data_IF_318334339661
#
_entry.id   IF_318334339661
#
_cell.length_a   1.000
_cell.length_b   1.000
_cell.length_c   1.000
_cell.angle_alpha   90.00
_cell.angle_beta   90.00
_cell.angle_gamma   90.00
#
_symmetry.space_group_name_H-M   'P 1'
#
loop_
_entity.id
_entity.type
_entity.pdbx_description
1 polymer ?
#
# COMPACT_ATOMS: atom_id res chain seq x y z
N UNK A 1 57.29 -22.21 57.77
CA UNK A 1 56.56 -22.69 58.99
C UNK A 1 54.83 -21.82 58.32
N UNK A 2 54.54 -22.49 57.33
CA UNK A 2 53.19 -22.02 56.70
C UNK A 2 52.16 -23.20 56.32
N UNK A 3 51.35 -23.57 56.77
CA UNK A 3 50.21 -24.26 56.94
C UNK A 3 49.28 -24.31 55.72
N UNK A 4 49.34 -25.13 55.12
CA UNK A 4 48.39 -25.69 53.70
C UNK A 4 47.51 -26.11 54.54
N UNK A 5 45.80 -25.03 54.13
CA UNK A 5 44.90 -25.79 54.30
C UNK A 5 44.28 -26.78 53.41
N UNK A 6 43.71 -28.34 54.08
CA UNK A 6 43.04 -29.41 53.36
C UNK A 6 41.33 -28.82 52.88
N UNK A 7 41.16 -28.70 51.25
CA UNK A 7 39.85 -28.80 50.79
C UNK A 7 39.61 -30.44 51.29
N UNK A 8 38.59 -30.21 51.64
CA UNK A 8 37.38 -31.73 51.55
C UNK A 8 36.97 -31.78 50.08
N UNK A 9 36.36 -32.13 49.80
CA UNK A 9 35.45 -32.71 48.43
C UNK A 9 34.21 -32.97 49.05
N UNK A 10 32.89 -32.18 48.29
CA UNK A 10 31.94 -32.55 48.60
C UNK A 10 31.46 -33.52 48.04
N UNK A 11 30.44 -34.30 47.98
CA UNK A 11 29.37 -35.67 47.85
C UNK A 11 28.75 -35.35 46.64
N UNK A 12 28.81 -36.15 46.30
CA UNK A 12 28.33 -36.73 44.78
C UNK A 12 26.92 -37.24 45.14
N UNK A 13 26.19 -36.39 44.26
CA UNK A 13 24.32 -36.26 44.39
C UNK A 13 24.54 -37.91 43.67
N UNK A 14 23.78 -39.28 43.38
CA UNK A 14 23.06 -40.29 42.98
C UNK A 14 22.30 -40.00 42.33
N UNK A 15 21.57 -38.94 41.42
CA UNK A 15 20.68 -38.78 40.80
C UNK A 15 20.78 -38.46 38.90
N UNK A 16 21.48 -39.67 38.43
CA UNK A 16 21.06 -39.80 36.98
C UNK A 16 19.43 -39.14 36.36
N UNK A 17 19.18 -38.35 35.59
CA UNK A 17 17.99 -37.88 35.21
C UNK A 17 18.00 -39.40 34.03
N UNK A 18 17.17 -40.27 34.04
CA UNK A 18 17.04 -41.91 32.66
C UNK A 18 16.46 -40.67 31.51
N UNK A 19 17.46 -40.82 30.64
CA UNK A 19 17.00 -40.75 29.25
C UNK A 19 15.15 -40.62 28.93
N UNK A 20 14.92 -39.45 29.02
CA UNK A 20 13.41 -39.65 28.41
C UNK A 20 13.35 -39.36 27.20
N UNK A 21 13.06 -40.38 26.17
CA UNK A 21 13.09 -40.59 24.73
C UNK A 21 12.03 -39.59 24.25
N UNK A 22 12.53 -38.16 24.40
CA UNK A 22 11.29 -37.07 23.48
C UNK A 22 11.54 -37.56 21.84
N UNK A 23 10.51 -38.17 22.12
CA UNK A 23 9.73 -38.26 20.64
C UNK A 23 9.89 -36.46 20.07
N UNK A 24 10.55 -36.32 18.82
CA UNK A 24 10.78 -35.71 18.00
C UNK A 24 9.33 -35.79 17.58
N UNK A 25 8.06 -34.79 17.74
CA UNK A 25 7.34 -34.92 17.13
C UNK A 25 7.65 -33.38 15.86
N UNK A 26 8.06 -34.01 14.73
CA UNK A 26 8.97 -33.03 13.53
C UNK A 26 7.49 -32.37 13.88
N UNK A 27 6.31 -31.25 13.95
CA UNK A 27 5.34 -30.43 13.47
C UNK A 27 6.16 -29.55 12.28
N UNK A 28 6.06 -30.15 11.22
CA UNK A 28 6.41 -29.48 9.86
C UNK A 28 5.61 -28.41 10.22
N UNK A 29 6.07 -27.00 10.45
CA UNK A 29 6.10 -25.81 10.34
C UNK A 29 5.81 -25.72 8.92
N UNK A 30 4.51 -25.55 8.90
CA UNK A 30 4.01 -25.36 7.87
C UNK A 30 4.53 -23.81 7.82
N UNK A 31 4.99 -23.46 6.84
CA UNK A 31 5.81 -22.18 6.46
C UNK A 31 4.27 -21.22 5.83
N UNK A 32 3.71 -20.43 6.59
CA UNK A 32 2.81 -19.83 5.96
C UNK A 32 3.36 -19.31 4.53
N UNK A 33 2.78 -19.10 3.47
CA UNK A 33 3.11 -18.12 1.71
C UNK A 33 3.09 -16.92 2.43
N UNK A 34 4.06 -15.96 1.91
CA UNK A 34 4.33 -14.77 2.53
C UNK A 34 3.08 -13.67 2.36
N UNK A 35 1.98 -14.38 1.30
CA UNK A 35 0.64 -14.09 1.00
C UNK A 35 -0.29 -13.54 2.27
N UNK A 36 0.63 -14.44 2.87
CA UNK A 36 -1.01 -14.50 4.63
C UNK A 36 -0.35 -14.18 5.34
N UNK A 37 0.65 -13.74 5.31
CA UNK A 37 1.19 -12.43 6.31
C UNK A 37 0.75 -10.97 6.72
N UNK A 38 0.00 -10.48 7.43
CA UNK A 38 0.10 -9.02 7.60
C UNK A 38 1.14 -7.91 7.29
N UNK A 39 2.47 -8.26 7.37
CA UNK A 39 3.40 -7.64 7.07
C UNK A 39 4.27 -8.32 6.28
N UNK A 40 4.26 -6.99 5.15
CA UNK A 40 4.25 -6.94 3.86
C UNK A 40 5.86 -6.69 3.51
N UNK A 41 7.16 -7.83 3.48
CA UNK A 41 8.39 -7.09 3.42
C UNK A 41 9.10 -6.75 2.16
N UNK A 42 8.24 -5.62 1.84
CA UNK A 42 8.02 -5.04 0.21
C UNK A 42 9.58 -4.57 -0.09
N UNK A 43 10.38 -3.79 1.06
CA UNK A 43 11.21 -2.92 0.67
C UNK A 43 12.57 -3.48 1.19
N UNK A 44 12.92 -5.12 0.21
CA UNK A 44 14.00 -5.76 0.49
C UNK A 44 14.70 -5.62 -0.49
N UNK A 45 14.38 -4.65 -1.40
CA UNK A 45 15.02 -3.95 -2.38
C UNK A 45 14.99 -2.45 -2.77
N UNK A 46 15.69 -1.47 -2.57
CA UNK A 46 15.30 -0.06 -2.89
C UNK A 46 14.20 0.39 -4.63
N UNK A 47 12.82 1.51 -3.70
CA UNK A 47 12.41 1.21 -5.11
C UNK A 47 13.19 2.12 -6.52
N UNK A 48 14.46 2.69 -6.41
CA UNK A 48 14.75 2.46 -7.69
C UNK A 48 15.60 1.31 -8.20
N UNK A 49 16.37 0.38 -7.37
CA UNK A 49 16.56 -1.14 -7.73
C UNK A 49 14.84 -1.92 -8.43
N UNK A 50 13.73 -1.70 -7.85
CA UNK A 50 12.60 -2.54 -8.44
C UNK A 50 12.25 -1.41 -9.64
N UNK A 51 12.35 -0.37 -9.83
CA UNK A 51 11.95 0.12 -11.15
C UNK A 51 13.09 0.02 -12.26
N UNK A 52 14.50 -0.52 -12.09
CA UNK A 52 15.35 -0.86 -12.62
C UNK A 52 15.44 -1.42 -13.80
N UNK A 53 14.85 -0.76 -15.26
CA UNK A 53 14.77 -1.53 -16.47
C UNK A 53 13.28 -1.85 -16.41
N UNK A 54 12.30 -1.90 -15.65
CA UNK A 54 10.68 -2.12 -15.44
C UNK A 54 10.24 -0.88 -16.05
N UNK A 55 10.86 0.08 -15.36
CA UNK A 55 9.89 1.36 -15.84
C UNK A 55 10.64 2.68 -16.69
N UNK A 56 9.94 3.04 -17.70
CA UNK A 56 10.54 4.87 -18.27
C UNK A 56 11.43 5.21 -17.03
N UNK A 57 12.55 5.69 -17.77
CA UNK A 57 13.36 6.73 -17.03
C UNK A 57 12.40 7.63 -16.54
N UNK A 58 11.63 8.62 -17.36
CA UNK A 58 10.98 9.47 -16.82
C UNK A 58 10.18 9.52 -15.48
N UNK A 59 9.69 7.81 -15.16
CA UNK A 59 8.49 7.76 -14.14
C UNK A 59 9.45 8.24 -12.60
N UNK A 60 10.61 8.48 -13.01
CA UNK A 60 11.32 9.18 -11.60
C UNK A 60 10.59 10.55 -11.49
N UNK A 61 10.12 11.56 -12.48
CA UNK A 61 9.74 12.53 -12.27
C UNK A 61 8.56 12.67 -11.17
N UNK A 62 7.86 11.27 -11.29
CA UNK A 62 6.54 11.69 -10.25
C UNK A 62 6.57 11.53 -8.68
N UNK A 63 6.29 12.78 -7.97
CA UNK A 63 6.39 13.37 -7.01
C UNK A 63 6.37 11.92 -5.79
N UNK A 64 5.18 10.99 -5.87
CA UNK A 64 4.95 10.39 -4.87
C UNK A 64 4.43 8.56 -5.55
N UNK A 65 5.42 7.84 -5.19
CA UNK A 65 5.23 6.69 -5.98
C UNK A 65 5.12 5.32 -5.42
N UNK A 66 4.13 4.52 -5.31
CA UNK A 66 3.38 3.25 -4.57
C UNK A 66 5.04 2.38 -4.94
N UNK A 67 5.87 1.77 -4.12
CA UNK A 67 7.05 0.53 -4.14
C UNK A 67 6.23 -0.24 -5.48
N UNK A 68 7.07 -0.67 -6.28
CA UNK A 68 6.73 -1.83 -7.21
C UNK A 68 5.90 -3.39 -6.23
N UNK A 69 7.12 -3.42 -5.30
CA UNK A 69 6.50 -5.20 -4.70
C UNK A 69 5.16 -4.89 -3.83
N UNK A 70 4.61 -3.64 -3.66
CA UNK A 70 3.49 -3.27 -2.89
C UNK A 70 2.47 -3.90 -3.66
N UNK A 71 2.33 -3.03 -4.99
CA UNK A 71 1.02 -3.49 -5.61
C UNK A 71 1.76 -5.04 -6.58
N UNK A 72 2.60 -5.77 -6.46
CA UNK A 72 2.76 -6.58 -6.86
C UNK A 72 2.71 -7.60 -5.57
N UNK A 73 2.72 -7.71 -4.98
CA UNK A 73 2.12 -8.28 -3.53
C UNK A 73 0.92 -8.32 -3.63
N UNK A 74 -0.34 -7.30 -3.65
CA UNK A 74 -1.89 -6.66 -3.67
C UNK A 74 -2.58 -7.68 -4.91
N UNK A 75 -1.58 -7.47 -5.47
CA UNK A 75 -1.93 -8.43 -6.98
C UNK A 75 -1.67 -9.83 -7.01
N UNK A 76 -0.74 -10.60 -6.40
CA UNK A 76 -0.78 -12.21 -6.39
C UNK A 76 -1.79 -11.88 -5.37
N UNK A 77 -1.74 -11.35 -4.19
CA UNK A 77 -3.01 -11.85 -3.40
C UNK A 77 -4.21 -12.31 -3.17
N UNK A 78 -4.50 -11.28 -4.36
CA UNK A 78 -5.98 -10.78 -4.18
C UNK A 78 -6.71 -11.36 -5.41
N UNK A 79 -6.28 -11.82 -6.26
CA UNK A 79 -6.16 -12.10 -7.73
C UNK A 79 -5.69 -13.42 -8.48
N UNK A 80 -6.64 -13.81 -10.02
CA UNK A 80 -5.94 -14.69 -10.94
C UNK A 80 -5.19 -14.00 -11.80
N UNK A 81 -4.60 -14.87 -12.60
CA UNK A 81 -4.24 -14.40 -14.03
C UNK A 81 -5.80 -14.31 -14.95
N UNK A 82 -5.77 -13.78 -15.47
CA UNK A 82 -6.64 -13.13 -16.09
C UNK A 82 -8.17 -11.84 -15.95
N UNK A 83 -7.90 -12.06 -14.35
CA UNK A 83 -8.62 -10.79 -13.54
C UNK A 83 -8.16 -9.68 -13.90
N UNK A 84 -9.71 -8.32 -13.34
CA UNK A 84 -9.28 -7.12 -13.78
C UNK A 84 -8.74 -6.50 -12.59
N UNK A 85 -7.66 -6.06 -12.71
CA UNK A 85 -7.24 -4.66 -11.89
C UNK A 85 -7.55 -3.22 -12.04
N UNK A 86 -7.68 -2.44 -10.98
CA UNK A 86 -8.23 -0.92 -11.68
C UNK A 86 -7.46 -0.37 -10.02
N UNK A 87 -6.99 0.91 -10.69
CA UNK A 87 -6.25 1.48 -10.23
C UNK A 87 -6.73 3.09 -10.57
N UNK A 88 -7.94 3.51 -9.93
CA UNK A 88 -8.30 4.97 -9.85
C UNK A 88 -7.43 6.38 -10.08
N UNK A 89 -6.49 6.12 -9.28
CA UNK A 89 -5.21 7.74 -9.04
C UNK A 89 -3.93 6.81 -9.54
N UNK A 90 -3.64 6.45 -10.75
CA UNK A 90 -2.62 5.87 -10.82
C UNK A 90 -1.23 6.12 -11.33
N UNK A 91 -1.53 7.55 -11.03
CA UNK A 91 0.01 8.19 -11.51
C UNK A 91 0.68 7.56 -12.80
N UNK A 92 1.81 7.20 -12.58
CA UNK A 92 2.59 6.55 -13.98
C UNK A 92 2.43 5.37 -13.89
N UNK A 93 1.37 4.71 -13.41
CA UNK A 93 0.69 3.33 -13.69
C UNK A 93 1.52 1.66 -12.74
N UNK A 94 2.34 2.24 -11.57
CA UNK A 94 2.61 0.91 -10.88
C UNK A 94 2.11 -0.31 -10.90
N UNK A 95 1.03 0.25 -10.28
CA UNK A 95 -0.08 -0.65 -10.33
C UNK A 95 -0.30 -1.58 -11.78
N UNK A 96 -0.84 -1.13 -12.84
CA UNK A 96 -0.71 -1.42 -14.28
C UNK A 96 0.28 -2.16 -14.42
N UNK A 97 1.37 -1.89 -14.57
CA UNK A 97 2.75 -2.14 -14.93
C UNK A 97 3.01 -3.99 -13.95
N UNK A 98 2.68 -3.77 -13.11
CA UNK A 98 2.98 -4.70 -11.83
C UNK A 98 1.66 -5.88 -12.47
N UNK A 99 0.26 -5.35 -12.22
CA UNK A 99 -0.89 -6.09 -13.29
C UNK A 99 -0.53 -6.94 -14.10
N UNK A 100 0.02 -6.36 -15.35
CA UNK A 100 0.01 -6.78 -16.47
C UNK A 100 1.08 -8.22 -16.46
N UNK A 101 2.40 -7.75 -15.96
CA UNK A 101 3.41 -8.64 -16.14
C UNK A 101 2.87 -9.94 -15.58
N UNK A 102 2.16 -9.99 -14.30
CA UNK A 102 1.33 -10.55 -13.86
C UNK A 102 0.35 -11.57 -14.67
N UNK A 103 -0.22 -11.05 -15.53
CA UNK A 103 -0.76 -12.19 -16.27
C UNK A 103 -2.61 -11.48 -16.26
N UNK A 104 -2.27 -10.21 -15.64
CA UNK A 104 -4.07 -9.59 -14.71
C UNK A 104 -4.24 -8.39 -16.26
N UNK A 105 -5.71 -8.22 -16.67
CA UNK A 105 -5.50 -7.09 -17.18
C UNK A 105 -5.73 -5.84 -16.04
N UNK A 106 -5.61 -4.58 -16.77
CA UNK A 106 -5.63 -3.62 -15.41
C UNK A 106 -6.18 -2.11 -16.38
N UNK A 107 -6.68 -1.15 -15.60
CA UNK A 107 -7.33 0.14 -15.73
C UNK A 107 -6.79 1.13 -14.86
N UNK A 108 -6.28 1.76 -15.19
CA UNK A 108 -5.83 3.16 -14.54
C UNK A 108 -6.86 4.25 -14.77
N UNK A 109 -7.07 5.40 -14.19
CA UNK A 109 -7.60 6.46 -14.11
C UNK A 109 -6.13 7.48 -13.54
N UNK A 110 -5.92 8.66 -14.75
CA UNK A 110 -5.25 9.95 -13.92
C UNK A 110 -5.46 10.53 -14.06
N UNK A 111 -5.34 11.73 -13.69
CA UNK A 111 -6.04 13.09 -13.42
C UNK A 111 -5.40 14.28 -14.42
N UNK A 112 -3.44 14.04 -14.17
CA UNK A 112 -2.88 15.08 -14.58
C UNK A 112 -2.09 14.25 -16.24
N UNK A 113 -2.48 14.88 -17.06
CA UNK A 113 -2.14 14.53 -18.26
C UNK A 113 -0.24 13.77 -18.20
N UNK A 114 0.28 14.70 -17.94
CA UNK A 114 1.95 14.36 -17.52
C UNK A 114 1.95 13.29 -17.25
N UNK A 115 1.64 12.66 -16.21
CA UNK A 115 1.38 11.19 -15.27
C UNK A 115 0.82 10.40 -16.39
N UNK A 116 -0.54 10.55 -16.52
CA UNK A 116 -1.24 9.57 -17.75
C UNK A 116 -0.20 9.08 -18.83
N UNK A 117 0.80 10.16 -19.80
CA UNK A 117 1.39 9.97 -20.72
C UNK A 117 2.77 9.02 -20.14
N UNK A 118 2.98 8.68 -19.31
CA UNK A 118 4.26 8.24 -18.41
C UNK A 118 3.34 7.09 -18.03
N UNK A 119 2.49 6.35 -18.11
CA UNK A 119 1.71 5.60 -17.70
C UNK A 119 1.71 4.67 -18.55
N UNK A 120 1.06 5.35 -20.07
CA UNK A 120 0.97 4.69 -21.09
C UNK A 120 2.15 4.41 -21.80
N UNK A 121 4.06 4.87 -21.71
CA UNK A 121 4.76 4.64 -21.63
C UNK A 121 5.57 3.39 -20.99
N UNK A 122 5.25 3.64 -19.61
CA UNK A 122 5.35 2.58 -18.86
C UNK A 122 4.55 1.10 -19.22
N UNK A 123 3.39 1.35 -19.67
CA UNK A 123 2.58 0.06 -20.28
C UNK A 123 3.10 -0.94 -21.50
N UNK A 124 3.47 0.22 -22.33
CA UNK A 124 4.45 -0.12 -23.85
C UNK A 124 5.67 -0.69 -23.32
N UNK A 125 6.53 -0.18 -22.22
CA UNK A 125 7.58 -0.77 -22.21
C UNK A 125 7.63 -2.22 -21.53
N UNK A 126 6.56 -2.29 -20.57
CA UNK A 126 6.19 -3.37 -19.95
C UNK A 126 5.83 -4.87 -21.18
N UNK A 127 5.39 -4.50 -22.15
CA UNK A 127 5.10 -5.44 -23.33
C UNK A 127 6.05 -5.60 -24.29
N UNK A 128 6.89 -4.71 -23.88
CA UNK A 128 7.98 -4.71 -24.56
C UNK A 128 9.20 -5.78 -23.75
N UNK A 129 8.64 -5.66 -22.61
CA UNK A 129 9.52 -6.87 -21.67
C UNK A 129 8.79 -8.31 -21.69
N UNK A 130 8.01 -8.19 -22.72
CA UNK A 130 6.52 -9.38 -22.38
C UNK A 130 5.77 -9.79 -21.43
N UNK A 131 5.47 -9.15 -20.95
CA UNK A 131 3.94 -8.97 -20.00
C UNK A 131 2.85 -9.10 -20.98
N UNK A 132 2.16 -10.28 -20.41
CA UNK A 132 0.94 -10.86 -21.17
C UNK A 132 -0.46 -10.02 -20.72
N UNK A 133 -0.61 -9.30 -19.80
CA UNK A 133 -2.38 -9.22 -19.58
C UNK A 133 -2.27 -7.52 -20.39
N UNK A 134 -3.37 -7.43 -20.64
CA UNK A 134 -3.33 -5.50 -21.35
C UNK A 134 -3.66 -4.86 -20.03
N UNK A 135 -3.44 -3.32 -20.46
CA UNK A 135 -3.32 -2.27 -19.86
C UNK A 135 -3.95 -1.28 -20.60
N UNK A 136 -4.63 0.16 -20.26
CA UNK A 136 -5.16 0.91 -20.39
C UNK A 136 -4.94 2.41 -19.40
N UNK A 137 -5.07 3.02 -20.18
CA UNK A 137 -5.51 4.79 -19.08
C UNK A 137 -6.60 5.15 -19.55
N UNK A 138 -6.98 6.24 -18.81
CA UNK A 138 -8.41 6.84 -18.91
C UNK A 138 -7.52 7.98 -18.44
N UNK A 139 -7.39 9.13 -18.88
CA UNK A 139 -7.44 10.63 -18.48
C UNK A 139 -8.76 11.07 -18.03
N UNK A 140 -9.00 11.51 -16.62
CA UNK A 140 -10.17 11.91 -15.96
C UNK A 140 -9.96 12.25 -14.56
N UNK A 141 -11.00 12.94 -13.82
CA UNK A 141 -10.81 12.83 -12.81
C UNK A 141 -12.22 11.38 -11.93
N UNK A 142 -11.01 10.78 -11.25
CA UNK A 142 -11.83 9.43 -10.57
C UNK A 142 -12.85 9.76 -9.59
N UNK A 143 -13.61 11.08 -9.24
CA UNK A 143 -14.78 11.40 -8.62
C UNK A 143 -15.77 10.84 -9.43
N UNK A 144 -15.21 10.50 -10.57
CA UNK A 144 -16.39 10.71 -11.53
C UNK A 144 -16.62 9.34 -12.04
N UNK A 145 -15.75 8.21 -11.49
CA UNK A 145 -15.40 7.01 -12.40
C UNK A 145 -16.66 6.20 -13.28
N UNK A 146 -18.12 6.76 -12.79
CA UNK A 146 -19.12 6.38 -13.14
C UNK A 146 -19.44 6.55 -15.26
N UNK A 147 -18.61 7.58 -14.95
CA UNK A 147 -18.94 8.40 -16.26
C UNK A 147 -17.64 8.27 -16.72
N UNK A 148 -16.50 7.92 -16.83
CA UNK A 148 -15.15 7.64 -17.19
C UNK A 148 -15.45 6.79 -17.95
N UNK A 149 -15.98 5.58 -17.09
CA UNK A 149 -15.53 4.11 -17.85
C UNK A 149 -16.51 3.44 -18.12
N UNK A 150 -16.52 2.97 -19.37
CA UNK A 150 -17.82 1.92 -19.81
C UNK A 150 -18.61 1.41 -18.50
N UNK A 151 -19.71 0.91 -18.80
CA UNK A 151 -20.52 0.56 -18.30
C UNK A 151 -20.54 -1.00 -17.81
N UNK A 152 -20.33 -1.35 -19.07
CA UNK A 152 -19.91 -3.14 -19.00
C UNK A 152 -18.74 -3.44 -18.25
N UNK A 153 -17.91 -2.24 -17.22
CA UNK A 153 -17.26 -2.87 -16.39
C UNK A 153 -17.85 -2.78 -14.99
N UNK A 154 -19.29 -2.83 -14.14
CA UNK A 154 -19.81 -2.47 -13.60
C UNK A 154 -19.49 -4.18 -13.21
N UNK A 155 -19.42 -4.42 -12.27
CA UNK A 155 -18.88 -5.79 -11.09
C UNK A 155 -17.59 -6.84 -12.21
N UNK A 156 -17.14 -5.92 -12.67
CA UNK A 156 -15.82 -6.96 -13.22
C UNK A 156 -14.56 -6.65 -12.79
N UNK A 157 -14.52 -5.35 -11.88
CA UNK A 157 -13.37 -5.15 -11.22
C UNK A 157 -13.05 -6.89 -10.05
N UNK A 158 -11.96 -7.40 -10.36
CA UNK A 158 -11.45 -8.28 -9.18
C UNK A 158 -11.18 -7.57 -7.97
N UNK A 159 -9.64 -6.37 -8.34
CA UNK A 159 -9.24 -6.01 -7.42
C UNK A 159 -8.65 -4.51 -7.59
N UNK A 160 -8.97 -4.12 -6.26
CA UNK A 160 -8.50 -2.17 -6.99
C UNK A 160 -7.55 -1.76 -5.72
N UNK A 161 -6.47 -1.40 -6.09
CA UNK A 161 -5.12 -1.42 -5.87
C UNK A 161 -4.77 -0.01 -6.16
N UNK A 162 -4.97 1.07 -4.81
CA UNK A 162 -4.55 2.89 -4.93
C UNK A 162 -3.74 3.01 -3.99
N UNK A 163 -3.51 4.41 -3.72
CA UNK A 163 -3.02 5.53 -2.69
C UNK A 163 -3.44 7.26 -3.08
N UNK A 164 -4.12 7.34 -1.63
CA UNK A 164 -4.76 8.94 -2.07
C UNK A 164 -3.35 9.72 -1.65
N UNK A 165 -3.54 11.06 -2.82
CA UNK A 165 -2.19 11.57 -2.43
C UNK A 165 -1.92 12.03 -1.45
N UNK A 166 -0.96 12.22 -0.78
CA UNK A 166 -0.26 12.92 0.78
C UNK A 166 -0.21 14.49 0.23
N UNK A 167 -1.35 14.83 1.38
CA UNK A 167 -0.61 16.24 1.03
C UNK A 167 0.45 16.89 0.89
N UNK A 168 -0.10 18.46 0.60
CA UNK A 168 1.04 19.51 -0.03
C UNK A 168 2.50 19.44 0.48
N UNK A 169 2.32 19.03 1.62
CA UNK A 169 3.89 19.43 2.59
C UNK A 169 4.60 18.21 2.59
N UNK A 170 4.59 16.89 1.61
CA UNK A 170 5.02 15.63 1.91
C UNK A 170 5.73 15.14 0.75
N UNK A 171 5.83 15.99 0.01
CA UNK A 171 6.38 15.97 -1.67
C UNK A 171 7.72 16.76 -1.91
N UNK A 172 8.59 16.14 -2.86
CA UNK A 172 9.62 16.80 -2.83
C UNK A 172 10.69 16.05 -2.67
N UNK A 173 11.27 15.90 -3.99
CA UNK A 173 12.66 15.00 -4.55
C UNK A 173 14.11 16.11 -4.16
N UNK A 174 15.00 15.34 -3.55
CA UNK A 174 16.27 15.66 -3.61
C UNK A 174 17.40 15.50 -4.49
N UNK A 175 17.22 16.62 -4.76
CA UNK A 175 19.22 15.92 -5.62
C UNK A 175 20.65 16.68 -5.05
N UNK A 176 21.38 16.41 -5.14
CA UNK A 176 22.51 16.63 -4.60
C UNK A 176 23.30 17.81 -5.37
N UNK A 177 23.06 19.18 -5.52
CA UNK A 177 23.60 20.40 -6.07
C UNK A 177 24.90 21.13 -5.82
N UNK A 178 25.45 21.80 -6.28
CA UNK A 178 26.85 22.14 -6.39
C UNK A 178 27.37 23.14 -5.07
N UNK A 179 25.61 23.31 -4.68
CA UNK A 179 26.03 23.94 -3.33
C UNK A 179 25.12 23.26 -1.80
N UNK A 180 25.04 22.31 -2.23
CA UNK A 180 23.93 21.40 -0.81
C UNK A 180 23.50 20.74 -2.12
N UNK A 181 22.07 20.55 -1.18
CA UNK A 181 20.46 19.72 -1.08
C UNK A 181 19.73 20.33 -1.61
N UNK A 182 19.80 20.69 -3.42
CA UNK A 182 18.34 21.48 -3.39
C UNK A 182 16.85 20.63 -3.84
N UNK A 183 16.20 21.14 -2.94
CA UNK A 183 14.98 20.66 -3.11
C UNK A 183 14.33 20.72 -4.70
N UNK A 184 13.89 19.90 -5.26
CA UNK A 184 13.14 20.10 -6.36
C UNK A 184 11.74 19.49 -6.01
N UNK A 185 10.66 20.96 -6.53
CA UNK A 185 9.76 20.99 -6.31
C UNK A 185 9.33 20.26 -7.43
N UNK A 186 8.87 18.78 -7.54
CA UNK A 186 8.37 18.09 -8.45
C UNK A 186 6.53 18.30 -7.48
N UNK A 187 5.86 19.17 -8.54
CA UNK A 187 4.47 19.30 -8.35
C UNK A 187 4.04 18.61 -8.93
N UNK A 188 2.26 17.94 -8.28
CA UNK A 188 1.49 17.00 -9.16
C UNK A 188 0.96 17.42 -10.48
N UNK A 189 1.03 19.05 -10.71
CA UNK A 189 0.83 20.22 -11.42
C UNK A 189 1.24 21.10 -11.57
N UNK A 190 1.10 22.08 -12.40
CA UNK A 190 1.97 23.56 -12.53
C UNK A 190 0.92 24.70 -11.91
N UNK A 191 0.39 24.15 -10.86
CA UNK A 191 -0.03 24.58 -9.49
C UNK A 191 -1.30 25.31 -9.55
N UNK A 192 -2.09 25.42 -10.81
CA UNK A 192 -3.20 26.43 -10.97
C UNK A 192 -4.21 25.63 -11.11
N UNK A 193 -4.28 24.42 -10.75
CA UNK A 193 -5.62 23.46 -10.98
C UNK A 193 -5.80 22.93 -9.27
N UNK A 194 -6.77 23.74 -8.95
CA UNK A 194 -7.54 23.27 -7.29
C UNK A 194 -8.14 22.05 -7.59
N UNK A 195 -8.61 21.64 -8.81
CA UNK A 195 -10.05 19.79 -8.69
C UNK A 195 -8.74 18.60 -7.99
N UNK A 196 -7.23 18.93 -7.78
CA UNK A 196 -6.51 17.86 -7.64
C UNK A 196 -6.63 17.97 -6.42
N UNK A 197 -6.79 16.44 -5.57
CA UNK A 197 -6.90 16.35 -4.44
C UNK A 197 -5.96 16.51 -3.45
N UNK A 198 -4.07 16.57 -4.01
CA UNK A 198 -3.62 16.67 -3.41
C UNK A 198 -3.03 18.20 -2.66
N UNK A 199 -3.93 19.13 -2.98
CA UNK A 199 -4.12 19.92 -2.59
C UNK A 199 -5.05 19.88 -1.68
N UNK A 200 -6.44 19.86 -1.10
CA UNK A 200 -7.08 19.50 -0.32
C UNK A 200 -6.59 19.53 1.04
N UNK A 201 -7.28 19.79 1.92
CA UNK A 201 -7.23 19.63 3.28
C UNK A 201 -7.36 18.14 3.55
N UNK A 202 -7.49 17.55 4.91
CA UNK A 202 -7.61 16.28 5.50
C UNK A 202 -9.06 16.12 5.16
N UNK A 203 -10.03 16.88 5.32
CA UNK A 203 -11.48 16.61 4.98
C UNK A 203 -11.79 16.31 3.80
N UNK A 204 -11.59 17.72 2.78
CA UNK A 204 -11.77 17.70 1.31
C UNK A 204 -11.09 16.26 0.34
N UNK A 205 -10.14 15.79 1.20
CA UNK A 205 -9.56 14.73 0.58
C UNK A 205 -10.15 13.54 0.76
N UNK A 206 -10.61 12.99 2.33
CA UNK A 206 -11.16 12.12 2.89
C UNK A 206 -12.69 12.08 2.03
N UNK A 207 -13.56 13.59 1.77
CA UNK A 207 -14.59 13.22 1.14
C UNK A 207 -14.72 12.96 -0.44
N UNK A 208 -13.15 13.62 -1.03
CA UNK A 208 -13.36 13.34 -2.53
C UNK A 208 -12.75 12.11 -2.75
N UNK A 209 -11.78 11.09 -1.72
CA UNK A 209 -11.73 9.86 -1.87
C UNK A 209 -12.64 8.98 -1.64
N UNK A 210 -13.84 9.39 -0.71
CA UNK A 210 -15.27 8.27 -0.12
C UNK A 210 -15.81 8.18 -2.10
N UNK A 211 -15.93 9.36 -2.21
CA UNK A 211 -16.57 9.35 -3.54
C UNK A 211 -15.76 8.74 -4.56
N UNK A 212 -14.43 8.72 -4.75
CA UNK A 212 -13.70 7.22 -5.57
C UNK A 212 -14.05 6.38 -4.94
N UNK A 213 -14.17 6.09 -4.03
CA UNK A 213 -14.23 4.36 -3.29
C UNK A 213 -15.48 3.75 -3.99
N UNK A 214 -16.48 4.62 -3.46
CA UNK A 214 -18.00 4.61 -3.74
C UNK A 214 -18.05 4.23 -5.62
N UNK A 215 -17.50 4.94 -6.63
CA UNK A 215 -17.16 4.59 -8.14
C UNK A 215 -16.41 3.04 -8.17
N UNK A 216 -15.69 2.81 -7.43
CA UNK A 216 -14.87 1.94 -7.49
C UNK A 216 -15.98 0.52 -6.68
N UNK A 217 -16.47 0.83 -5.30
CA UNK A 217 -17.51 0.02 -5.51
C UNK A 217 -18.83 -0.62 -6.58
N UNK A 218 -18.72 0.18 -7.51
CA UNK A 218 -19.71 -0.18 -8.68
C UNK A 218 -19.04 -0.87 -9.54
N UNK A 219 -17.54 -0.44 -10.01
CA UNK A 219 -16.97 -1.63 -10.80
C UNK A 219 -17.09 -3.08 -10.22
N UNK A 220 -16.61 -3.11 -9.16
CA UNK A 220 -15.64 -4.62 -8.22
C UNK A 220 -17.08 -5.64 -8.21
N UNK A 221 -16.74 -6.61 -8.63
CA UNK A 221 -17.58 -8.16 -8.28
C UNK A 221 -17.66 -8.24 -7.21
N UNK A 222 -18.69 -8.93 -6.76
CA UNK A 222 -19.01 -8.98 -5.53
C UNK A 222 -18.59 -9.89 -4.54
N UNK A 223 -17.95 -9.35 -3.56
CA UNK A 223 -16.66 -9.93 -2.72
C UNK A 223 -15.06 -9.57 -3.47
N UNK A 224 -15.12 -8.53 -4.27
CA UNK A 224 -14.00 -8.14 -4.72
C UNK A 224 -13.23 -7.24 -3.91
N UNK A 225 -12.03 -6.70 -3.98
CA UNK A 225 -11.17 -6.34 -3.05
C UNK A 225 -10.51 -5.07 -3.41
N UNK A 226 -10.18 -4.33 -2.42
CA UNK A 226 -9.52 -2.91 -2.48
C UNK A 226 -8.53 -2.76 -1.81
N UNK A 227 -7.63 -2.79 -1.86
CA UNK A 227 -6.03 -2.37 -1.08
C UNK A 227 -6.32 -0.96 -1.05
N UNK A 228 -5.89 -0.18 -0.11
CA UNK A 228 -5.54 0.91 -0.01
C UNK A 228 -4.06 1.50 0.54
N UNK A 229 -2.95 1.94 0.25
CA UNK A 229 -1.76 2.20 0.74
C UNK A 229 -2.05 3.47 1.53
N UNK A 230 -1.74 3.48 2.52
CA UNK A 230 -1.67 4.95 3.44
C UNK A 230 -0.42 5.29 4.44
N UNK A 231 -0.20 6.51 4.62
CA UNK A 231 0.32 6.74 6.25
C UNK A 231 -0.03 8.00 6.38
N UNK A 232 0.23 7.74 7.82
CA UNK A 232 -0.02 9.21 8.54
C UNK A 232 1.39 10.29 8.54
N UNK A 233 1.17 11.52 8.89
CA UNK A 233 1.94 12.48 8.43
C UNK A 233 1.92 13.39 9.28
N UNK A 234 2.82 13.99 9.62
CA UNK A 234 2.89 15.45 10.94
C UNK A 234 2.44 16.82 10.12
N UNK A 235 1.70 17.62 10.35
CA UNK A 235 1.67 19.33 10.33
C UNK A 235 1.87 19.88 11.38
N UNK A 236 2.74 20.89 11.38
CA UNK A 236 2.82 21.63 12.89
C UNK A 236 3.14 20.99 14.02
N UNK A 237 4.15 19.94 13.94
CA UNK A 237 4.35 18.95 15.09
C UNK A 237 2.88 18.27 15.33
N UNK A 238 1.63 18.13 15.02
CA UNK A 238 0.29 17.43 15.24
C UNK A 238 0.48 15.93 13.85
N UNK A 239 -0.09 15.00 14.37
CA UNK A 239 -0.36 13.46 14.12
C UNK A 239 -2.12 14.16 12.98
N UNK A 240 -1.42 13.71 11.11
CA UNK A 240 -2.61 13.70 10.54
C UNK A 240 -2.67 12.04 10.33
N UNK A 241 -3.80 11.79 10.83
CA UNK A 241 -4.12 10.11 11.14
C UNK A 241 -4.91 10.01 9.47
N UNK A 242 -4.18 9.70 7.79
CA UNK A 242 -4.61 9.27 6.98
C UNK A 242 -5.58 8.44 6.97
N UNK A 243 -4.71 7.11 7.51
CA UNK A 243 -5.25 5.85 7.65
C UNK A 243 -6.66 5.81 8.14
N UNK A 244 -6.76 6.47 8.93
CA UNK A 244 -8.12 6.32 9.74
C UNK A 244 -9.18 7.04 9.16
N UNK A 245 -8.96 7.97 8.43
CA UNK A 245 -9.67 8.81 7.56
C UNK A 245 -10.21 7.84 6.51
N UNK A 246 -9.29 6.98 6.01
CA UNK A 246 -9.44 6.18 4.62
C UNK A 246 -10.40 5.03 4.87
N UNK A 247 -10.49 4.48 6.15
CA UNK A 247 -10.60 3.79 6.62
C UNK A 247 -12.38 4.09 6.77
N UNK A 248 -12.38 4.82 7.33
CA UNK A 248 -14.18 6.09 7.76
C UNK A 248 -14.73 5.98 5.97
N UNK A 249 -14.14 6.37 5.33
CA UNK A 249 -14.39 7.15 3.47
C UNK A 249 -14.50 5.42 3.10
N UNK A 250 -14.30 4.45 2.95
CA UNK A 250 -14.32 3.20 2.91
C UNK A 250 -15.63 2.67 3.22
N UNK A 251 -15.66 2.60 4.35
CA UNK A 251 -17.16 2.18 5.21
C UNK A 251 -18.42 3.33 4.97
N UNK A 252 -17.84 4.44 4.35
CA UNK A 252 -19.39 5.60 3.85
C UNK A 252 -19.25 5.32 2.91
N UNK A 253 -18.04 4.61 1.75
CA UNK A 253 -18.53 4.18 0.65
C UNK A 253 -19.10 2.72 -0.15
N UNK A 254 -19.30 2.26 1.76
CA UNK A 254 -20.61 0.92 1.18
C UNK A 254 -19.29 -0.64 1.71
N UNK A 255 -18.37 -0.01 1.74
CA UNK A 255 -16.75 -1.29 1.46
C UNK A 255 -17.12 -1.83 2.96
N UNK A 256 -16.26 -3.15 3.58
CA UNK A 256 -16.39 -3.82 4.60
C UNK A 256 -15.22 -3.57 4.57
N UNK A 257 -14.47 -2.95 5.94
CA UNK A 257 -12.80 -3.35 6.02
C UNK A 257 -12.53 -4.85 6.88
N UNK A 258 -11.17 -5.39 6.22
CA UNK A 258 -11.52 -6.68 6.30
C UNK A 258 -10.12 -6.40 7.15
N UNK A 259 -8.97 -5.78 6.92
CA UNK A 259 -7.70 -6.09 7.33
C UNK A 259 -7.22 -5.17 7.58
N UNK A 260 -5.97 -4.62 8.20
CA UNK A 260 -5.30 -3.62 8.50
C UNK A 260 -3.65 -4.35 8.42
N UNK A 261 -2.98 -4.20 6.98
CA UNK A 261 -1.59 -5.03 7.15
C UNK A 261 -0.74 -3.67 7.27
N UNK A 262 0.85 -4.32 7.08
CA UNK A 262 1.79 -2.77 7.02
C UNK A 262 2.80 -3.69 5.95
N UNK A 263 3.03 -2.44 4.44
CA UNK A 263 4.34 -2.93 4.02
C UNK A 263 5.50 -2.27 4.08
N UNK A 264 6.25 -2.94 5.01
CA UNK A 264 7.87 -2.67 5.04
C UNK A 264 8.32 -1.32 4.04
N UNK A 265 8.81 -0.57 4.41
CA UNK A 265 9.78 0.48 3.92
C UNK A 265 11.26 0.25 4.17
N UNK A 266 11.25 -0.68 5.05
CA UNK A 266 13.14 -0.95 5.08
C UNK A 266 13.06 -2.41 4.91
N UNK A 267 14.64 -2.74 4.78
CA UNK A 267 14.68 -4.41 4.37
C UNK A 267 15.41 -5.08 5.76
N UNK A 268 14.95 -6.29 5.72
CA UNK A 268 14.95 -7.25 6.94
C UNK A 268 16.33 -7.78 6.75
N UNK A 269 17.33 -7.64 7.30
CA UNK A 269 18.79 -7.69 7.32
C UNK A 269 19.15 -8.27 8.36
N UNK A 270 19.94 -9.70 8.92
CA UNK A 270 20.08 -10.26 9.70
C UNK A 270 19.36 -9.98 11.39
N UNK A 271 18.01 -10.45 11.28
CA UNK A 271 16.96 -9.80 12.16
C UNK A 271 17.26 -8.26 12.21
N UNK A 272 17.43 -7.38 11.44
CA UNK A 272 17.57 -5.84 11.74
C UNK A 272 16.57 -5.08 10.91
N UNK A 273 16.49 -4.17 11.00
CA UNK A 273 15.60 -3.21 10.23
C UNK A 273 16.20 -2.29 9.62
N UNK A 274 16.03 -2.56 8.41
CA UNK A 274 17.37 -1.22 7.72
C UNK A 274 16.42 -0.36 7.25
N UNK A 275 16.65 0.41 7.52
CA UNK A 275 15.12 2.05 7.06
C UNK A 275 16.30 2.73 6.35
N UNK A 276 15.23 2.85 5.18
CA UNK A 276 15.33 3.74 4.12
C UNK A 276 14.70 5.28 3.99
N UNK A 277 14.86 6.03 4.78
CA UNK A 277 14.31 7.41 5.03
C UNK A 277 14.69 7.95 3.88
N UNK A 278 13.66 9.04 3.44
CA UNK A 278 14.20 10.20 2.80
C UNK A 278 14.85 11.35 3.18
N UNK A 279 16.14 12.03 2.68
CA UNK A 279 16.94 13.16 3.90
C UNK A 279 15.82 14.18 4.67
N UNK A 280 14.63 14.20 4.22
CA UNK A 280 14.01 15.31 4.70
C UNK A 280 13.23 14.28 6.36
N UNK A 281 13.27 12.93 5.88
CA UNK A 281 12.25 12.46 6.94
C UNK A 281 13.16 12.37 7.96
N UNK A 282 14.72 11.78 7.78
CA UNK A 282 15.83 11.96 8.53
C UNK A 282 16.17 13.12 9.32
N UNK A 283 15.82 14.29 8.55
CA UNK A 283 16.47 15.70 9.04
C UNK A 283 15.41 15.87 10.07
N UNK A 284 13.70 15.86 9.73
CA UNK A 284 13.08 16.30 10.78
C UNK A 284 12.71 15.41 12.12
N UNK A 285 12.99 14.09 11.85
CA UNK A 285 13.75 13.41 13.27
C UNK A 285 14.37 13.99 14.11
N UNK A 286 15.34 13.46 13.54
CA UNK A 286 16.38 14.30 14.23
C UNK A 286 16.72 16.01 14.97
N UNK A 287 15.80 16.52 14.43
CA UNK A 287 15.59 17.67 14.66
C UNK A 287 14.34 17.61 15.85
N UNK A 288 13.86 17.12 15.33
CA UNK A 288 12.86 16.65 16.57
C UNK A 288 12.95 16.08 18.00
N UNK A 289 14.31 14.99 18.15
CA UNK A 289 15.09 15.10 18.97
C UNK A 289 16.03 15.77 19.88
N UNK A 290 16.52 16.33 18.82
CA UNK A 290 17.51 17.71 19.65
C UNK A 290 16.44 18.92 20.56
N UNK A 291 14.73 18.66 19.93
CA UNK A 291 13.95 19.45 20.64
C UNK A 291 13.25 18.92 22.19
N UNK A 292 13.74 17.80 22.17
CA UNK A 292 13.16 16.56 22.97
C UNK A 292 11.73 15.94 22.90
N UNK A 293 11.60 15.95 21.74
CA UNK A 293 10.00 15.32 20.60
C UNK A 293 10.52 14.19 20.79
N UNK A 294 10.07 12.85 20.81
CA UNK A 294 10.45 11.43 20.43
C UNK A 294 9.56 11.05 19.72
N UNK A 295 9.99 11.60 18.18
CA UNK A 295 9.57 11.10 16.74
C UNK A 295 10.30 9.83 16.74
N UNK A 296 9.73 8.91 16.18
CA UNK A 296 9.99 7.68 15.25
C UNK A 296 10.14 8.07 13.56
N UNK A 297 11.18 7.08 13.21
CA UNK A 297 11.16 7.52 11.41
C UNK A 297 9.95 6.24 11.32
N UNK A 298 9.45 6.78 9.72
CA UNK A 298 8.21 6.02 9.48
C UNK A 298 8.98 5.35 8.65
N UNK A 299 9.00 3.45 8.88
CA UNK A 299 8.91 2.78 8.26
C UNK A 299 8.25 1.76 7.01
N UNK A 300 7.10 1.93 7.43
CA UNK A 300 6.26 1.34 6.52
C UNK A 300 5.30 2.09 5.96
N UNK A 301 4.14 1.37 5.03
CA UNK A 301 2.76 1.66 4.74
C UNK A 301 1.53 1.72 5.48
N UNK A 302 0.86 1.93 6.35
CA UNK A 302 -0.74 0.89 6.48
C UNK A 302 -1.34 0.52 5.41
N UNK A 303 -1.30 -0.69 5.15
CA UNK A 303 -2.42 -1.25 3.65
C UNK A 303 -3.64 -1.33 4.37
N UNK A 304 -4.46 -0.96 4.16
CA UNK A 304 -6.12 -1.04 4.32
C UNK A 304 -6.86 -1.99 3.81
N UNK A 305 -7.40 -3.13 3.98
CA UNK A 305 -8.17 -4.06 2.88
C UNK A 305 -9.76 -4.00 3.43
N UNK A 306 -10.28 -4.09 2.09
CA UNK A 306 -11.65 -3.78 2.26
C UNK A 306 -12.68 -4.83 1.30
N UNK A 307 -13.61 -5.04 1.38
CA UNK A 307 -14.24 -6.23 0.71
C UNK A 307 -15.59 -5.22 0.06
N UNK A 308 -15.72 -5.44 -1.13
CA UNK A 308 -17.36 -5.42 -1.37
C UNK A 308 -18.10 -6.33 -0.98
N UNK A 309 -19.30 -5.99 -0.25
CA UNK A 309 -19.96 -7.12 -0.12
C UNK A 309 -20.72 -8.04 -0.46
N UNK A 310 -21.23 -9.48 -0.30
CA UNK A 310 -21.97 -10.27 -1.11
C UNK A 310 -23.23 -9.77 -0.61
N UNK A 311 -24.33 -10.31 -1.92
CA UNK A 311 -25.52 -10.51 -1.17
C UNK A 311 -26.34 -11.01 -0.41
N UNK A 312 -25.13 -11.97 0.18
CA UNK A 312 -25.90 -13.39 1.11
C UNK A 312 -25.22 -12.65 2.40
N UNK A 313 -24.00 -11.34 2.54
CA UNK A 313 -23.08 -11.34 3.68
C UNK A 313 -24.17 -10.81 4.37
N UNK A 314 -24.30 -11.40 6.01
CA UNK A 314 -24.99 -10.87 7.24
C UNK A 314 -24.35 -9.30 7.56
N UNK A 315 -23.53 -8.94 7.31
CA UNK A 315 -22.82 -7.30 6.98
C UNK A 315 -23.51 -6.66 6.49
N UNK A 316 -23.93 -7.00 5.26
CA UNK A 316 -24.85 -6.12 4.05
C UNK A 316 -26.50 -5.62 4.30
N UNK A 317 -26.12 -4.95 5.41
CA UNK A 317 -27.08 -4.13 6.72
C UNK A 317 -28.23 -3.90 5.49
N UNK A 318 -28.83 -4.20 4.59
CA UNK A 318 -29.93 -3.50 3.87
C UNK A 318 -30.86 -4.48 4.49
N UNK A 319 -31.98 -4.00 5.43
CA UNK A 319 -33.11 -4.69 5.76
C UNK A 319 -33.86 -5.12 4.96
N UNK A 320 -34.16 -6.45 5.13
CA UNK A 320 -34.85 -7.36 4.00
C UNK A 320 -35.89 -7.46 4.22
N UNK A 321 -36.55 -6.31 4.62
CA UNK A 321 -38.52 -5.99 4.64
C UNK A 321 -38.30 -4.83 3.45
N UNK A 322 -38.05 -4.39 3.11
CA UNK A 322 -38.35 -3.61 2.06
C UNK A 322 -39.08 -3.71 0.98
N UNK A 323 -38.74 -5.51 0.38
CA UNK A 323 -39.17 -5.53 -0.93
C UNK A 323 -40.69 -6.31 -0.78
N UNK A 324 -41.23 -6.44 0.44
CA UNK A 324 -42.71 -7.00 0.04
C UNK A 324 -43.87 -5.95 0.56
N UNK A 325 -43.83 -4.97 0.29
CA UNK A 325 -45.03 -4.03 0.17
C UNK A 325 -46.04 -4.25 -0.72
N UNK A 326 -46.68 -5.53 -1.30
CA UNK A 326 -47.77 -5.52 -2.13
C UNK A 326 -48.46 -4.42 -2.06
N UNK A 327 -48.84 -3.92 -3.42
CA UNK A 327 -50.14 -3.23 -3.92
C UNK A 327 -51.48 -3.80 -3.57
N UNK A 328 -51.94 -3.46 -2.56
CA UNK A 328 -53.20 -3.82 -2.30
C UNK A 328 -54.39 -2.50 -2.43
N UNK A 329 -55.35 -2.51 -3.47
CA UNK A 329 -56.15 -2.03 -4.51
C UNK A 329 -56.53 -0.36 -3.90
#
# INVERSE_FOLDING_TARGET
>A
MSTVAEHTPFPTDPHQPTQDTARDHGGQRHAMRPEGLSVWATAQQTGPVQRRGRYVPESVKHPARMLPAIAAHAVGAYTQPGDLVLDPMCGIGTTLVEAIHAGRDAIGVEYEPRWSNIADANITHAHAQGATGRASVVRGDATRLAALLPAALAGQVALVVTSPPYGPTVHGLVRPGADGVAKFDNAYNDGTDRGNLAYRDLTGLADGFEQILRGCALLLRPGGTVVVTARPWRKHGQLVDLPSAVIAAGVRAGLVPTERCVALLAAVRDGQLVARPSFFQLQAVRKARTADTPLHLITHEDVLIFRRPQPDDPSSGIPKDAAEGGVVA
#
